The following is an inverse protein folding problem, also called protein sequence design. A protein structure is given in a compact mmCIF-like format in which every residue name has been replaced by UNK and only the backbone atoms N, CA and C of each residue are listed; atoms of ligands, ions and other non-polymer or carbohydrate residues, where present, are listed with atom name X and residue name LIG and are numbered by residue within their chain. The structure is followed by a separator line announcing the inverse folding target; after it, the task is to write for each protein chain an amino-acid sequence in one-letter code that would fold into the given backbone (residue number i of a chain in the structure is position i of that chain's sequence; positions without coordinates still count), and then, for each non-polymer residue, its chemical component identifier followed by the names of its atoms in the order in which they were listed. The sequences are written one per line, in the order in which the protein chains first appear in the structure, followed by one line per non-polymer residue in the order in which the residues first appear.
data_IF_267384287012
#
_entry.id   IF_267384287012
#
_cell.length_a   1.000
_cell.length_b   1.000
_cell.length_c   1.000
_cell.angle_alpha   90.00
_cell.angle_beta   90.00
_cell.angle_gamma   90.00
#
_symmetry.space_group_name_H-M   'P 1'
#
loop_
_entity.id
_entity.type
_entity.pdbx_description
1 polymer ?
#
# COMPACT_ATOMS: atom_id res chain seq x y z
N UNK A 1 10.35 5.74 -6.67
CA UNK A 1 11.57 5.88 -5.63
C UNK A 1 12.12 7.62 -5.66
N UNK A 2 12.09 7.96 -6.89
CA UNK A 2 13.27 9.21 -6.29
C UNK A 2 12.13 10.53 -6.41
N UNK A 3 10.80 10.65 -6.37
CA UNK A 3 10.25 11.28 -5.50
C UNK A 3 9.76 11.05 -4.04
N UNK A 4 9.99 9.70 -3.53
CA UNK A 4 9.68 9.32 -2.12
C UNK A 4 11.17 9.93 -1.56
N UNK A 5 12.43 9.27 -2.53
CA UNK A 5 13.60 9.57 -1.49
C UNK A 5 13.86 11.12 -1.73
N UNK A 6 13.19 12.45 -2.21
CA UNK A 6 13.32 13.98 -2.85
C UNK A 6 13.49 14.18 -1.14
N UNK A 7 12.44 13.51 0.11
CA UNK A 7 12.51 14.31 1.04
C UNK A 7 13.27 13.74 1.76
N UNK A 8 14.42 12.95 1.93
CA UNK A 8 15.52 12.36 2.43
C UNK A 8 16.68 13.26 2.47
N UNK A 9 17.33 13.05 3.64
CA UNK A 9 18.77 13.60 4.13
C UNK A 9 19.82 11.93 3.27
N UNK A 10 20.66 12.53 3.24
CA UNK A 10 22.01 11.37 2.58
C UNK A 10 21.50 10.19 1.45
N UNK A 11 20.65 10.81 0.90
CA UNK A 11 20.15 9.83 0.01
C UNK A 11 20.66 9.64 -1.03
N UNK A 12 21.00 8.39 -1.20
CA UNK A 12 21.39 7.61 -3.00
C UNK A 12 21.07 6.50 -3.18
N UNK A 13 20.77 6.49 -4.56
CA UNK A 13 20.48 5.00 -5.30
C UNK A 13 21.89 4.20 -4.89
N UNK A 14 21.60 2.68 -4.33
CA UNK A 14 22.18 1.30 -4.06
C UNK A 14 22.21 0.32 -4.68
N UNK A 15 21.04 -0.09 -5.38
CA UNK A 15 21.00 -1.10 -6.18
C UNK A 15 19.81 -0.49 -7.59
N UNK A 16 19.94 -0.80 -9.29
CA UNK A 16 19.48 -1.11 -9.75
C UNK A 16 19.30 -2.26 -11.07
N UNK A 17 18.49 -2.86 -10.89
CA UNK A 17 17.88 -3.80 -12.03
C UNK A 17 16.50 -3.76 -12.69
N UNK A 18 16.64 -4.00 -14.10
CA UNK A 18 15.19 -3.66 -14.54
C UNK A 18 14.60 -2.68 -13.80
N UNK A 19 13.11 -2.88 -13.59
CA UNK A 19 12.35 -2.13 -12.92
C UNK A 19 12.54 -1.48 -11.62
N UNK A 20 13.60 -2.27 -10.94
CA UNK A 20 13.75 -2.24 -9.62
C UNK A 20 14.77 -0.74 -9.30
N UNK A 21 14.73 0.14 -8.51
CA UNK A 21 16.00 0.73 -8.35
C UNK A 21 15.40 0.91 -6.45
N UNK A 22 16.29 1.32 -6.15
CA UNK A 22 16.52 0.61 -4.75
C UNK A 22 17.09 2.45 -3.95
N UNK A 23 16.87 3.31 -3.34
CA UNK A 23 17.23 4.41 -2.76
C UNK A 23 17.27 3.88 -0.98
N UNK A 24 18.35 4.58 -0.38
CA UNK A 24 18.71 4.56 0.83
C UNK A 24 19.30 5.87 1.19
N UNK A 25 18.52 6.29 2.68
CA UNK A 25 18.47 7.83 3.24
C UNK A 25 17.94 7.20 4.74
N UNK A 26 17.69 8.68 4.89
CA UNK A 26 17.66 9.16 6.48
C UNK A 26 16.13 10.06 5.99
N UNK A 27 14.77 9.88 7.08
CA UNK A 27 14.02 10.79 7.13
C UNK A 27 13.77 11.05 8.21
N UNK A 28 14.23 12.51 8.88
CA UNK A 28 14.22 12.87 10.28
C UNK A 28 14.78 12.05 10.82
N UNK A 29 15.86 11.66 10.54
CA UNK A 29 17.33 10.87 11.13
C UNK A 29 16.84 9.06 11.32
N UNK A 30 15.90 8.57 10.83
CA UNK A 30 15.49 7.68 10.53
C UNK A 30 16.08 6.81 9.53
N UNK A 31 17.12 5.74 9.86
CA UNK A 31 16.63 5.13 8.24
C UNK A 31 15.52 4.27 6.90
N UNK A 32 15.53 4.84 5.74
CA UNK A 32 14.84 4.46 5.23
C UNK A 32 15.24 4.19 4.31
N UNK A 33 14.37 3.08 3.33
CA UNK A 33 14.86 2.52 1.97
C UNK A 33 13.66 2.62 1.11
N UNK A 34 13.45 2.88 -0.04
CA UNK A 34 12.61 2.69 -0.79
C UNK A 34 12.87 1.95 -2.39
N UNK A 35 12.22 1.22 -2.95
CA UNK A 35 12.24 0.41 -3.87
C UNK A 35 11.00 0.28 -4.84
N UNK A 36 11.20 0.52 -5.92
CA UNK A 36 10.50 0.36 -6.88
C UNK A 36 10.25 -0.60 -7.53
N UNK A 37 8.99 -1.08 -7.64
CA UNK A 37 8.36 -2.52 -8.28
C UNK A 37 7.66 -2.94 -9.24
N UNK A 38 7.41 -1.89 -10.57
CA UNK A 38 6.76 -1.71 -11.37
C UNK A 38 5.39 -2.04 -10.86
N UNK A 39 4.78 -3.08 -11.99
CA UNK A 39 3.54 -2.65 -11.65
C UNK A 39 3.15 -4.56 -11.12
N UNK A 40 2.08 -4.68 -10.57
CA UNK A 40 1.29 -5.82 -10.42
C UNK A 40 2.04 -6.96 -9.48
N UNK A 41 1.44 -8.45 -8.55
CA UNK A 41 1.90 -9.07 -7.92
C UNK A 41 3.24 -9.71 -8.09
N UNK A 42 3.15 -10.01 -9.35
CA UNK A 42 4.63 -10.89 -9.83
C UNK A 42 5.78 -10.44 -9.04
N UNK A 43 5.78 -8.90 -9.83
CA UNK A 43 7.38 -7.89 -9.75
C UNK A 43 7.45 -7.86 -7.83
N UNK A 44 6.47 -7.46 -7.23
CA UNK A 44 6.08 -7.12 -5.79
C UNK A 44 6.51 -8.48 -4.86
N UNK A 45 6.20 -9.28 -5.57
CA UNK A 45 6.68 -10.98 -4.64
C UNK A 45 8.10 -10.87 -5.09
N UNK A 46 8.72 -10.90 -6.10
CA UNK A 46 10.16 -10.83 -6.39
C UNK A 46 11.19 -9.79 -5.18
N UNK A 47 10.38 -8.38 -5.06
CA UNK A 47 10.96 -7.46 -4.47
C UNK A 47 10.77 -7.75 -2.45
N UNK A 48 9.94 -8.26 -2.20
CA UNK A 48 9.55 -8.55 -1.04
C UNK A 48 10.20 -9.57 -0.53
N UNK A 49 10.62 -10.82 -1.45
CA UNK A 49 11.20 -12.18 -1.10
C UNK A 49 13.25 -11.64 -0.79
N UNK A 50 13.37 -10.64 -2.11
CA UNK A 50 15.13 -10.22 -1.99
C UNK A 50 15.13 -9.48 -0.86
N UNK A 51 14.23 -8.56 -0.64
CA UNK A 51 14.30 -7.41 0.45
C UNK A 51 14.18 -8.12 1.96
N UNK A 52 13.59 -8.97 2.17
CA UNK A 52 13.69 -9.93 3.08
C UNK A 52 14.67 -10.69 3.45
N UNK A 53 15.91 -11.09 2.57
CA UNK A 53 16.79 -11.59 2.39
C UNK A 53 17.95 -10.43 2.67
N UNK A 54 18.01 -9.74 2.87
CA UNK A 54 18.58 -8.25 3.03
C UNK A 54 18.30 -7.69 4.72
N UNK A 55 17.41 -8.03 5.14
CA UNK A 55 16.79 -7.78 6.48
C UNK A 55 15.90 -7.12 6.81
N UNK A 56 15.05 -6.27 5.61
CA UNK A 56 13.49 -5.92 5.71
C UNK A 56 12.87 -6.84 6.34
N UNK A 57 11.93 -5.92 7.31
CA UNK A 57 10.79 -6.77 8.13
C UNK A 57 9.69 -5.43 8.49
N UNK A 58 9.85 -4.57 7.27
CA UNK A 58 8.80 -3.52 7.65
C UNK A 58 8.44 -2.94 6.30
N UNK A 59 7.31 -3.15 5.46
CA UNK A 59 7.03 -2.63 4.49
C UNK A 59 5.64 -1.43 4.35
N UNK A 60 6.11 -0.71 3.36
CA UNK A 60 4.69 0.26 3.27
C UNK A 60 4.97 0.62 2.09
N UNK A 61 3.53 0.10 0.89
CA UNK A 61 3.80 0.38 -0.29
C UNK A 61 3.02 2.11 -0.49
N UNK A 62 3.50 2.69 -1.08
CA UNK A 62 2.75 3.70 -1.68
C UNK A 62 2.64 3.80 -3.23
N UNK A 63 1.55 3.73 -3.53
CA UNK A 63 1.18 3.80 -4.73
C UNK A 63 0.08 4.70 -5.34
N UNK A 64 -1.02 4.41 -6.59
CA UNK A 64 -2.04 5.03 -7.05
C UNK A 64 -3.29 3.68 -7.20
N UNK A 65 -4.20 4.58 -6.89
CA UNK A 65 -5.53 3.55 -7.09
C UNK A 65 -6.58 4.18 -7.62
N UNK A 66 -7.30 3.27 -7.97
CA UNK A 66 -9.12 3.70 -8.85
C UNK A 66 -9.86 3.33 -7.93
N UNK A 67 -10.62 4.72 -7.15
CA UNK A 67 -11.61 4.83 -6.05
C UNK A 67 -12.62 4.02 -6.68
N UNK A 68 -13.78 3.34 -6.19
CA UNK A 68 -15.36 2.69 -6.36
C UNK A 68 -16.09 3.22 -5.79
N UNK A 69 -15.82 3.45 -4.33
CA UNK A 69 -16.77 4.81 -3.45
C UNK A 69 -17.23 5.58 -3.66
N UNK A 70 -18.54 6.50 -3.73
CA UNK A 70 -18.83 7.56 -4.18
C UNK A 70 -18.09 8.90 -3.29
N UNK A 71 -18.29 8.30 -1.81
CA UNK A 71 -17.16 9.27 -1.12
C UNK A 71 -16.14 9.81 -1.37
N UNK A 72 -15.28 8.81 -1.94
CA UNK A 72 -13.32 9.08 -1.99
C UNK A 72 -13.74 9.77 -3.38
N UNK A 73 -12.96 10.74 -2.59
CA UNK A 73 -12.90 12.15 -4.12
C UNK A 73 -11.39 11.81 -5.10
N UNK A 74 -11.03 12.44 -6.06
CA UNK A 74 -9.68 12.47 -6.63
C UNK A 74 -8.64 13.49 -5.77
N UNK A 75 -7.33 12.77 -5.33
CA UNK A 75 -6.85 12.99 -4.15
C UNK A 75 -6.80 12.57 -3.16
N UNK A 76 -8.06 12.20 -2.38
CA UNK A 76 -7.99 11.29 -1.28
C UNK A 76 -6.71 10.42 -1.33
N UNK A 77 -6.42 10.23 0.03
CA UNK A 77 -5.60 8.63 0.30
C UNK A 77 -6.56 7.62 0.56
N UNK A 78 -6.35 6.68 0.35
CA UNK A 78 -6.76 5.62 0.74
C UNK A 78 -5.40 4.57 1.50
N UNK A 79 -5.55 4.55 2.86
CA UNK A 79 -5.06 3.40 4.03
C UNK A 79 -5.28 1.92 3.98
N UNK A 80 -4.78 1.08 2.94
CA UNK A 80 -5.23 -0.26 3.07
C UNK A 80 -5.59 -0.83 4.22
N UNK A 81 -6.63 -1.57 5.43
CA UNK A 81 -6.57 -2.26 6.39
C UNK A 81 -6.34 -3.81 5.28
N UNK A 82 -6.63 -4.26 4.20
CA UNK A 82 -6.76 -5.80 3.61
C UNK A 82 -7.11 -5.17 2.19
N UNK A 83 -6.90 -6.61 1.65
CA UNK A 83 -7.16 -6.63 0.24
C UNK A 83 -7.87 -7.87 -0.09
N UNK A 84 -8.47 -7.46 -0.85
CA UNK A 84 -9.29 -8.93 -2.12
C UNK A 84 -8.23 -9.36 -3.09
N UNK A 85 -8.31 -10.38 -2.77
CA UNK A 85 -7.06 -11.37 -3.33
C UNK A 85 -7.54 -11.58 -4.83
N UNK A 86 -7.78 -10.89 -6.00
CA UNK A 86 -8.53 -10.91 -7.10
C UNK A 86 -6.78 -11.27 -8.17
N UNK A 87 -5.73 -11.34 -7.62
CA UNK A 87 -4.41 -11.78 -8.03
C UNK A 87 -4.12 -13.00 -8.34
N UNK A 88 -3.83 -12.92 -9.14
CA UNK A 88 -2.80 -14.70 -9.59
C UNK A 88 -1.75 -14.91 -8.57
N UNK A 89 -1.30 -14.55 -8.21
CA UNK A 89 0.34 -14.38 -7.74
C UNK A 89 0.16 -14.61 -5.94
N UNK A 90 -0.43 -14.45 -5.33
CA UNK A 90 -1.07 -14.31 -3.84
C UNK A 90 -1.12 -15.72 -3.69
N UNK A 91 -2.29 -16.62 -4.68
CA UNK A 91 -2.64 -17.98 -4.81
C UNK A 91 -1.53 -19.04 -5.23
N UNK A 92 -0.55 -18.63 -5.45
CA UNK A 92 0.73 -19.46 -5.67
C UNK A 92 1.34 -19.78 -4.27
N UNK A 93 1.10 -18.56 -3.80
CA UNK A 93 2.27 -18.68 -2.08
C UNK A 93 1.34 -19.10 -0.93
N UNK A 94 -0.33 -19.30 -0.95
CA UNK A 94 -1.00 -19.93 0.11
C UNK A 94 -2.42 -19.67 -0.67
N UNK A 95 -3.44 -20.54 -0.34
CA UNK A 95 -4.19 -20.80 -0.61
C UNK A 95 -5.98 -19.75 -0.83
N UNK A 96 -6.09 -19.14 -1.44
CA UNK A 96 -7.33 -17.93 -1.58
C UNK A 96 -8.40 -17.93 -0.50
N UNK A 97 -8.68 -18.55 0.61
CA UNK A 97 -8.56 -18.46 2.05
C UNK A 97 -8.32 -17.78 2.92
N UNK A 98 -6.85 -17.74 2.72
CA UNK A 98 -5.62 -16.95 3.83
C UNK A 98 -6.10 -15.35 3.31
N UNK A 99 -6.52 -14.84 4.56
CA UNK A 99 -6.55 -13.40 4.26
C UNK A 99 -5.17 -12.65 3.99
N UNK A 100 -5.51 -11.55 3.20
CA UNK A 100 -4.37 -10.78 2.92
C UNK A 100 -4.83 -9.17 3.59
N UNK A 101 -4.44 -9.36 4.22
CA UNK A 101 -4.71 -8.19 5.67
C UNK A 101 -3.03 -7.24 5.72
N UNK A 102 -3.23 -5.98 6.12
CA UNK A 102 -2.08 -5.40 6.48
C UNK A 102 -1.90 -5.35 8.56
N UNK A 103 -0.61 -4.71 8.74
CA UNK A 103 -0.25 -5.09 9.67
C UNK A 103 -0.63 -3.90 10.48
N UNK A 104 -1.87 -4.35 11.57
CA UNK A 104 -2.28 -3.15 12.52
C UNK A 104 -1.37 -1.96 13.04
N UNK A 105 -0.11 -2.26 13.12
CA UNK A 105 0.40 -0.76 13.81
C UNK A 105 1.09 -0.20 12.51
N UNK A 106 0.87 -0.66 11.60
CA UNK A 106 1.20 -0.71 10.34
C UNK A 106 0.30 1.10 9.66
N UNK A 107 -1.01 0.48 9.55
CA UNK A 107 -2.18 0.80 9.52
C UNK A 107 -2.34 2.34 10.38
N UNK A 108 -2.01 2.08 11.93
CA UNK A 108 -2.24 2.70 13.19
C UNK A 108 -1.02 4.00 12.40
N UNK A 109 0.08 3.55 11.91
CA UNK A 109 1.21 4.48 11.84
C UNK A 109 1.00 5.57 10.79
N UNK A 110 0.31 4.85 9.98
CA UNK A 110 0.13 5.32 8.23
C UNK A 110 -1.37 6.70 8.66
N UNK A 111 -2.67 6.68 9.42
CA UNK A 111 -3.64 7.36 10.46
C UNK A 111 -2.66 8.28 11.06
N UNK A 112 -2.16 7.93 12.03
CA UNK A 112 -1.21 8.64 12.89
C UNK A 112 -0.51 9.98 11.89
N UNK A 113 0.26 9.43 10.33
CA UNK A 113 0.73 10.06 9.88
C UNK A 113 -0.24 11.10 9.21
N UNK A 114 -1.27 10.55 8.41
CA UNK A 114 -2.29 11.62 7.62
C UNK A 114 -2.78 12.64 8.47
N UNK A 115 -3.15 12.36 9.82
CA UNK A 115 -3.83 13.23 10.73
C UNK A 115 -2.75 14.27 11.03
N UNK A 116 -1.44 14.09 11.37
CA UNK A 116 -0.15 14.93 11.31
C UNK A 116 -0.06 15.90 10.48
N UNK A 117 -0.26 15.64 9.05
CA UNK A 117 -0.48 16.39 8.27
C UNK A 117 -1.62 17.03 7.18
N UNK A 118 -2.60 16.68 8.26
CA UNK A 118 -3.81 17.05 8.00
C UNK A 118 -4.44 16.68 6.04
N UNK A 119 -3.95 15.58 5.93
CA UNK A 119 -3.89 14.73 4.80
C UNK A 119 -5.40 13.88 4.78
N UNK A 120 -6.37 14.18 3.39
CA UNK A 120 -7.79 13.39 3.31
C UNK A 120 -7.32 12.32 3.36
N UNK A 121 -8.22 11.13 4.13
CA UNK A 121 -8.13 9.74 3.82
C UNK A 121 -9.27 8.96 3.90
N UNK A 122 -8.89 7.72 3.61
CA UNK A 122 -10.16 6.48 4.09
C UNK A 122 -9.02 5.46 4.31
N UNK A 123 -9.93 4.64 5.16
CA UNK A 123 -9.37 3.50 5.59
C UNK A 123 -10.46 2.05 5.41
N UNK A 124 -9.89 1.14 4.72
CA UNK A 124 -10.62 0.12 4.54
C UNK A 124 -9.86 -1.12 3.56
N UNK A 125 -10.61 -1.92 3.28
CA UNK A 125 -10.35 -3.11 2.22
C UNK A 125 -10.20 -2.43 0.31
N UNK A 126 -9.19 -3.01 0.18
CA UNK A 126 -8.85 -2.51 -1.16
C UNK A 126 -9.05 -3.72 -2.32
N UNK A 127 -8.95 -3.66 -3.85
CA UNK A 127 -9.33 -5.07 -4.74
C UNK A 127 -7.45 -5.08 -5.46
N UNK A 128 -6.76 -6.09 -5.29
CA UNK A 128 -5.94 -5.78 -6.04
C UNK A 128 -6.16 -7.32 -7.28
N UNK A 129 -5.65 -6.77 -8.68
CA UNK A 129 -5.85 -7.57 -9.51
C UNK A 129 -4.60 -7.71 -10.07
N UNK A 130 -4.66 -8.29 -11.83
CA UNK A 130 -3.61 -8.70 -12.38
C UNK A 130 -4.07 -8.01 -13.33
N UNK A 131 -5.16 -7.67 -14.33
CA UNK A 131 -5.49 -6.95 -15.47
C UNK A 131 -5.47 -5.44 -14.69
N UNK A 132 -4.97 -4.57 -15.15
CA UNK A 132 -5.96 -3.28 -15.38
C UNK A 132 -7.09 -2.53 -16.40
N UNK A 133 -7.12 -3.52 -16.88
CA UNK A 133 -8.48 -3.38 -18.17
C UNK A 133 -9.49 -4.60 -17.33
N UNK A 134 -9.47 -5.75 -17.99
CA UNK A 134 -10.30 -6.44 -17.26
C UNK A 134 -10.92 -6.65 -16.26
N UNK A 135 -9.78 -7.02 -15.59
CA UNK A 135 -10.21 -7.74 -13.86
C UNK A 135 -10.39 -6.12 -13.30
N UNK A 136 -10.23 -5.37 -13.86
CA UNK A 136 -10.80 -3.81 -13.16
C UNK A 136 -12.15 -3.55 -13.98
N UNK A 137 -13.06 -4.48 -14.99
CA UNK A 137 -14.02 -4.25 -15.24
C UNK A 137 -13.93 -2.71 -15.90
N UNK A 138 -12.81 -2.37 -16.72
CA UNK A 138 -12.39 -1.95 -17.99
C UNK A 138 -12.98 -2.35 -19.18
N UNK A 139 -13.57 -2.05 -20.30
CA UNK A 139 -13.50 -2.85 -21.83
C UNK A 139 -11.91 -3.50 -21.95
N UNK A 140 -11.64 -4.14 -22.70
CA UNK A 140 -10.52 -4.56 -23.35
C UNK A 140 -10.16 -4.35 -24.53
N UNK A 141 -9.20 -4.30 -25.56
CA UNK A 141 -9.27 -4.10 -26.91
C UNK A 141 -10.58 -4.43 -27.61
N UNK A 142 -11.23 -3.07 -28.34
CA UNK A 142 -12.64 -3.90 -29.16
C UNK A 142 -13.21 -4.19 -28.57
N UNK A 143 -13.50 -3.27 -27.34
CA UNK A 143 -14.53 -3.50 -26.56
C UNK A 143 -14.90 -4.72 -26.02
N UNK A 144 -14.02 -5.57 -25.90
CA UNK A 144 -14.01 -6.75 -25.45
C UNK A 144 -14.55 -6.79 -23.93
N UNK A 145 -15.36 -7.55 -23.84
CA UNK A 145 -16.29 -7.43 -22.23
C UNK A 145 -16.62 -9.00 -21.80
N UNK A 146 -16.37 -9.39 -20.37
CA UNK A 146 -17.31 -10.71 -20.47
C UNK A 146 -18.47 -10.24 -19.21
N UNK A 147 -19.50 -11.39 -19.17
CA UNK A 147 -20.84 -10.94 -18.45
C UNK A 147 -20.59 -10.73 -16.69
N UNK A 148 -19.35 -11.24 -16.25
CA UNK A 148 -19.06 -11.30 -14.84
C UNK A 148 -18.52 -9.79 -14.38
N UNK A 149 -17.63 -9.18 -15.89
CA UNK A 149 -17.44 -7.59 -15.36
C UNK A 149 -18.36 -6.24 -15.07
N UNK A 150 -19.74 -6.97 -15.54
CA UNK A 150 -20.63 -5.77 -14.79
C UNK A 150 -21.05 -5.73 -13.91
N UNK A 151 -20.63 -6.94 -12.95
CA UNK A 151 -21.24 -6.27 -11.67
C UNK A 151 -20.03 -6.56 -10.79
N UNK A 152 -18.58 -6.22 -11.17
CA UNK A 152 -17.46 -6.74 -10.11
C UNK A 152 -17.29 -5.31 -9.36
N UNK A 153 -17.77 -3.93 -10.32
CA UNK A 153 -18.04 -2.94 -9.31
C UNK A 153 -18.90 -2.79 -8.47
N UNK A 154 -20.37 -3.06 -8.91
CA UNK A 154 -21.06 -2.81 -7.62
C UNK A 154 -20.86 -4.29 -6.69
N UNK A 155 -20.92 -5.29 -7.00
CA UNK A 155 -20.89 -6.34 -5.53
C UNK A 155 -19.63 -5.91 -4.64
N UNK A 156 -18.43 -5.19 -5.41
CA UNK A 156 -16.95 -4.97 -4.71
C UNK A 156 -17.65 -3.49 -3.75
N UNK A 157 -18.21 -2.65 -4.25
CA UNK A 157 -18.94 -1.28 -3.72
C UNK A 157 -20.10 -1.99 -2.46
N UNK A 158 -20.98 -3.21 -2.63
CA UNK A 158 -21.70 -3.23 -1.70
C UNK A 158 -20.99 -4.07 -0.39
N UNK A 159 -19.94 -4.56 -0.64
CA UNK A 159 -18.90 -5.11 0.13
C UNK A 159 -18.15 -4.75 0.64
N UNK A 160 -18.09 -3.17 0.54
CA UNK A 160 -17.37 -1.93 1.74
C UNK A 160 -16.00 -1.90 0.93
N UNK A 161 -15.78 -2.42 -0.44
CA UNK A 161 -14.21 -2.54 -0.97
C UNK A 161 -13.92 -0.54 -1.80
N UNK A 162 -13.23 -0.15 -1.63
CA UNK A 162 -12.78 1.45 -1.70
C UNK A 162 -12.49 1.74 -2.89
N UNK A 163 -11.30 0.88 -3.60
CA UNK A 163 -10.29 1.10 -4.72
C UNK A 163 -9.75 -0.19 -5.47
N UNK A 164 -9.43 -0.41 -6.77
CA UNK A 164 -8.94 -1.04 -7.52
C UNK A 164 -7.58 -0.62 -7.01
N UNK A 165 -6.68 -1.55 -6.74
CA UNK A 165 -4.76 -1.37 -7.45
C UNK A 165 -4.53 -2.84 -8.05
N UNK A 166 -3.39 -2.65 -7.84
CA UNK A 166 -2.82 -4.33 -8.41
C UNK A 166 -1.44 -5.18 -7.30
N UNK A 167 -1.44 -4.71 -6.23
CA UNK A 167 -0.02 -5.26 -5.28
C UNK A 167 -0.03 -5.32 -4.10
N UNK A 168 -1.41 -4.76 -3.37
CA UNK A 168 -1.39 -5.11 -1.52
C UNK A 168 -1.91 -6.01 -1.51
N UNK A 169 -2.27 -7.21 -2.27
CA UNK A 169 -3.12 -8.62 -1.91
C UNK A 169 -1.59 -9.10 -1.60
N UNK A 170 -0.69 -9.60 -2.61
CA UNK A 170 0.76 -10.23 -2.74
C UNK A 170 1.30 -9.46 -1.70
N UNK A 171 1.31 -8.54 -1.20
CA UNK A 171 2.68 -7.64 -0.71
C UNK A 171 2.24 -8.12 1.37
N UNK A 172 0.85 -8.03 1.23
CA UNK A 172 0.29 -8.15 3.06
C UNK A 172 0.21 -9.86 2.94
N UNK A 173 -0.30 -10.46 1.75
CA UNK A 173 -0.04 -11.94 1.96
C UNK A 173 1.58 -12.46 1.76
N UNK A 174 2.61 -12.29 1.62
CA UNK A 174 4.15 -12.44 1.77
C UNK A 174 4.60 -12.04 3.09
N UNK A 175 4.37 -10.60 3.61
CA UNK A 175 4.33 -10.74 4.98
C UNK A 175 4.08 -10.95 5.66
N UNK A 176 2.69 -11.38 5.59
CA UNK A 176 2.31 -12.46 7.11
C UNK A 176 2.83 -13.73 7.11
N UNK A 177 2.60 -14.54 5.68
CA UNK A 177 3.57 -15.51 5.67
C UNK A 177 5.13 -15.54 6.02
N UNK A 178 5.52 -14.24 6.26
CA UNK A 178 7.11 -14.79 6.51
C UNK A 178 7.12 -13.41 8.02
N UNK A 179 6.12 -13.37 8.48
CA UNK A 179 6.62 -12.60 9.89
C UNK A 179 6.68 -11.00 9.60
N UNK A 180 7.02 -10.50 8.69
CA UNK A 180 6.87 -9.29 8.08
C UNK A 180 5.80 -8.27 8.45
N UNK A 181 6.08 -7.36 8.73
CA UNK A 181 4.72 -5.92 8.69
C UNK A 181 4.56 -4.99 7.26
N UNK A 182 3.71 -4.91 7.00
CA UNK A 182 3.18 -4.70 5.72
C UNK A 182 1.59 -3.66 5.86
N UNK A 183 1.61 -2.65 5.38
CA UNK A 183 0.77 -1.83 4.92
C UNK A 183 0.80 -0.95 3.77
N UNK A 184 -0.27 0.01 3.27
CA UNK A 184 -0.20 0.46 2.39
C UNK A 184 -1.01 1.95 2.32
N UNK A 185 -0.51 2.69 2.09
CA UNK A 185 -1.14 4.17 1.49
C UNK A 185 -1.21 4.46 -0.27
N UNK A 186 -2.42 4.68 -0.65
CA UNK A 186 -2.59 5.00 -1.83
C UNK A 186 -3.29 5.95 -2.41
N UNK A 187 -2.55 6.88 -3.29
CA UNK A 187 -3.80 8.16 -3.96
C UNK A 187 -4.54 7.74 -4.78
N UNK A 188 -5.52 7.99 -4.67
CA UNK A 188 -7.19 7.84 -5.66
C UNK A 188 -6.57 8.99 -7.23
N UNK A 189 -6.12 8.78 -7.79
CA UNK A 189 -6.14 9.45 -8.94
C UNK A 189 -7.16 9.51 -9.88
N UNK A 190 -7.84 8.17 -9.97
CA UNK A 190 -9.09 8.10 -10.40
C UNK A 190 -10.47 7.88 -9.02
N UNK A 191 -11.37 8.55 -9.63
CA UNK A 191 -13.04 7.61 -9.64
C UNK A 191 -13.62 7.37 -10.88
N UNK A 192 -13.62 5.89 -10.39
CA UNK A 192 -14.55 5.06 -10.91
C UNK A 192 -15.94 5.21 -10.94
N UNK A 193 -16.56 5.95 -10.55
CA UNK A 193 -18.20 6.25 -10.40
C UNK A 193 -18.41 7.67 -11.14
N UNK A 194 -17.57 8.30 -10.48
CA UNK A 194 -17.71 9.83 -11.34
C UNK A 194 -17.22 9.73 -12.98
N UNK A 195 -16.53 8.54 -13.11
CA UNK A 195 -15.49 9.09 -14.42
C UNK A 195 -14.01 9.70 -14.58
N UNK A 196 -13.60 10.37 -13.52
CA UNK A 196 -12.67 11.25 -13.40
C UNK A 196 -11.18 10.41 -13.20
N UNK A 197 -10.07 11.42 -13.63
CA UNK A 197 -9.16 10.80 -13.65
C UNK A 197 -7.79 12.42 -13.78
N UNK A 198 -7.21 12.36 -12.69
CA UNK A 198 -6.23 13.40 -12.79
C UNK A 198 -4.75 12.55 -12.10
N UNK A 199 -4.12 12.56 -13.33
CA UNK A 199 -2.68 12.03 -13.03
C UNK A 199 -1.92 13.01 -11.83
N UNK A 200 -1.19 12.05 -10.88
CA UNK A 200 -0.63 12.39 -9.96
C UNK A 200 -1.80 12.96 -8.56
N UNK A 201 -2.75 13.13 -8.92
CA UNK A 201 -3.42 13.94 -7.68
C UNK A 201 -3.08 12.94 -6.23
N UNK A 202 -2.70 13.52 -4.89
CA UNK A 202 -2.50 12.99 -3.62
C UNK A 202 -1.57 12.22 -4.08
N UNK A 203 -0.67 12.56 -4.81
CA UNK A 203 0.88 11.58 -4.56
C UNK A 203 1.73 12.03 -4.13
N UNK A 204 1.78 12.73 -3.54
CA UNK A 204 2.45 13.63 -2.52
C UNK A 204 2.20 13.57 -1.65
N UNK A 205 0.74 13.57 -1.28
CA UNK A 205 0.78 13.58 0.45
C UNK A 205 0.61 12.06 0.95
N UNK A 206 0.64 11.26 -0.51
CA UNK A 206 0.70 9.57 -0.03
C UNK A 206 2.37 9.49 0.22
N UNK A 207 3.33 10.24 -0.25
CA UNK A 207 4.56 9.82 -0.24
C UNK A 207 5.32 10.84 0.96
N UNK A 208 4.54 11.83 1.66
CA UNK A 208 4.36 12.44 2.25
C UNK A 208 4.15 11.66 4.12
N UNK A 209 2.65 10.74 3.84
CA UNK A 209 2.29 10.24 4.98
C UNK A 209 3.07 8.68 5.24
N UNK A 210 3.44 8.01 3.82
CA UNK A 210 4.46 7.00 3.96
C UNK A 210 5.87 7.45 4.81
N UNK A 211 6.40 8.31 3.98
CA UNK A 211 7.67 8.77 4.54
C UNK A 211 7.50 9.49 6.64
N UNK A 212 6.36 9.76 7.03
CA UNK A 212 6.13 10.33 8.48
C UNK A 212 5.76 9.06 8.99
N UNK A 213 5.14 8.16 8.36
CA UNK A 213 4.57 6.65 9.04
C UNK A 213 6.46 5.50 9.30
N UNK A 214 6.62 5.65 8.87
CA UNK A 214 8.24 5.17 9.06
C UNK A 214 8.82 5.88 10.46
N UNK A 215 8.96 7.23 10.56
CA UNK A 215 9.11 7.60 11.74
C UNK A 215 8.21 7.58 12.63
N UNK A 216 6.91 7.47 12.72
CA UNK A 216 5.84 6.95 14.03
C UNK A 216 6.49 5.52 14.25
N UNK A 217 6.37 4.60 13.27
CA UNK A 217 7.02 3.14 13.79
C UNK A 217 7.92 3.08 14.29
N UNK A 218 9.08 3.61 14.13
CA UNK A 218 10.34 3.75 14.13
C UNK A 218 10.31 3.95 16.15
N UNK A 219 9.42 5.53 16.24
CA UNK A 219 9.25 6.24 17.71
C UNK A 219 8.54 5.14 18.62
N UNK A 220 7.45 4.37 17.99
CA UNK A 220 6.76 3.76 18.65
C UNK A 220 7.64 1.81 19.09
N UNK A 221 8.89 1.68 18.23
CA UNK A 221 9.21 0.39 18.25
C UNK A 221 10.40 0.78 19.72
N UNK A 222 10.76 2.12 19.62
CA UNK A 222 11.31 2.47 20.55
C UNK A 222 10.69 2.63 22.39
N UNK A 223 9.63 2.91 22.10
CA UNK A 223 9.02 3.06 23.20
C UNK A 223 8.37 1.89 23.61
N UNK A 224 7.63 1.01 22.96
CA UNK A 224 7.72 -0.66 23.11
C UNK A 224 9.24 -1.21 23.62
N UNK A 225 10.26 -0.91 23.04
CA UNK A 225 11.35 -1.51 23.61
C UNK A 225 11.58 -1.37 25.34
N UNK A 226 11.67 0.02 25.35
CA UNK A 226 11.88 0.78 26.16
C UNK A 226 10.90 0.29 27.75
N UNK A 227 10.04 -0.35 27.64
CA UNK A 227 9.03 -0.39 28.35
C UNK A 227 8.33 -1.85 28.37
N UNK A 228 9.30 -2.54 27.63
CA UNK A 228 9.10 -4.56 27.31
C UNK A 228 7.47 -4.63 26.87
N UNK A 229 7.46 -3.99 25.89
CA UNK A 229 5.77 -4.41 25.33
C UNK A 229 5.86 -5.22 23.64
N UNK A 230 5.31 -5.71 23.61
CA UNK A 230 5.12 -6.13 22.40
C UNK A 230 4.25 -5.48 21.14
N UNK A 231 3.19 -4.98 21.99
CA UNK A 231 2.66 -4.15 21.21
C UNK A 231 2.05 -2.94 21.10
N UNK A 232 1.76 -1.67 20.34
CA UNK A 232 1.38 -0.24 20.70
C UNK A 232 -0.23 -1.19 20.90
N UNK A 233 -0.41 0.22 22.29
CA UNK A 233 -1.58 -0.16 23.19
C UNK A 233 -1.72 1.23 23.46
N UNK A 234 -3.22 1.76 23.40
CA UNK A 234 -2.87 3.76 24.20
C UNK A 234 -2.39 3.44 25.34
N UNK A 235 -1.94 2.59 26.04
CA UNK A 235 -1.34 2.64 27.46
C UNK A 235 -0.01 2.49 27.76
N UNK A 236 0.93 2.34 26.48
CA UNK A 236 1.96 2.43 25.94
C UNK A 236 2.33 4.18 26.11
N UNK A 237 1.54 4.86 25.71
CA UNK A 237 1.65 6.29 25.84
C UNK A 237 0.57 7.22 27.16
N UNK A 238 0.34 6.32 27.84
CA UNK A 238 -0.08 6.86 29.15
C UNK A 238 0.67 7.01 30.85
N UNK A 239 0.88 8.06 31.39
CA UNK A 239 2.19 8.18 32.34
C UNK A 239 1.25 7.46 33.62
#
# INVERSE_FOLDING_TARGET
VQWISSFWDERREVARHREYVTHTGRYRGVAISATSTGIGGPATAIAVEELLRVGASTFIRVGTTGAIQPRIEVGDLIIASGAVRLDGTSRQYVRVEYPAFAHFEVVLALIEAAESLGARYHVGVVASTDSFYTGQARPGFRQYEQSWMRDLIPDLQRAGVLSFEMEASTLFTLSNIYGARAGAVLAAVASRVKNELVENAGVEDAIRVANEAVRVLYEWDQAKTLRGRTFITPSLFMR
#
